data_IF_843142038346
#
_entry.id   IF_843142038346
#
_cell.length_a   1.000
_cell.length_b   1.000
_cell.length_c   1.000
_cell.angle_alpha   90.00
_cell.angle_beta   90.00
_cell.angle_gamma   90.00
#
_symmetry.space_group_name_H-M   'P 1'
#
loop_
_entity.id
_entity.type
_entity.pdbx_description
1 polymer ?
#
# COMPACT_ATOMS: atom_id res chain seq x y z
N UNK A 1 -9.23 22.91 -14.73
CA UNK A 1 -9.84 21.70 -14.51
C UNK A 1 -8.41 20.70 -14.29
N UNK A 2 -8.45 19.63 -13.79
CA UNK A 2 -7.40 18.92 -13.36
C UNK A 2 -7.00 17.94 -14.39
N UNK A 3 -5.93 17.84 -14.85
CA UNK A 3 -5.24 16.47 -15.61
C UNK A 3 -5.35 15.23 -14.69
N UNK A 4 -6.10 14.14 -14.52
CA UNK A 4 -5.73 13.33 -13.89
C UNK A 4 -5.25 12.27 -14.52
N UNK A 5 -3.64 11.92 -13.97
CA UNK A 5 -3.33 11.11 -14.55
C UNK A 5 -3.64 9.47 -14.26
N UNK A 6 -3.59 8.15 -15.11
CA UNK A 6 -4.41 7.27 -14.90
C UNK A 6 -4.74 6.75 -13.28
N UNK A 7 -3.92 7.21 -12.41
CA UNK A 7 -4.30 6.37 -10.74
C UNK A 7 -4.37 8.07 -10.30
N UNK A 8 -5.33 8.27 -9.76
CA UNK A 8 -5.97 9.19 -8.69
C UNK A 8 -4.89 9.08 -7.64
N UNK A 9 -4.30 10.47 -6.98
CA UNK A 9 -3.10 10.59 -5.96
C UNK A 9 -4.20 9.72 -4.38
N UNK A 10 -3.60 8.41 -3.77
CA UNK A 10 -3.95 7.50 -2.59
C UNK A 10 -4.35 9.12 -2.12
N UNK A 11 -6.14 8.85 -1.81
CA UNK A 11 -6.53 9.88 -0.80
C UNK A 11 -6.80 11.09 -0.28
N UNK A 12 -5.20 10.17 0.63
CA UNK A 12 -4.93 11.12 1.86
C UNK A 12 -3.20 11.13 1.78
N UNK A 13 -2.83 12.45 1.97
CA UNK A 13 -1.26 13.03 1.46
C UNK A 13 -0.33 12.11 2.48
N UNK A 14 -1.22 11.78 4.04
CA UNK A 14 -0.07 10.93 4.86
C UNK A 14 0.52 9.64 4.25
N UNK A 15 -0.70 9.02 3.76
CA UNK A 15 -0.46 7.22 3.22
C UNK A 15 0.48 7.34 1.63
N UNK A 16 0.55 8.53 0.87
CA UNK A 16 1.42 8.87 -0.42
C UNK A 16 2.79 8.86 -0.20
N UNK A 17 2.63 9.59 1.51
CA UNK A 17 4.54 9.95 2.33
C UNK A 17 4.63 8.30 2.62
N UNK A 18 4.35 7.72 2.75
CA UNK A 18 4.63 6.00 3.22
C UNK A 18 4.96 4.94 2.45
N UNK A 19 3.49 5.17 1.41
CA UNK A 19 3.59 3.57 0.32
C UNK A 19 4.47 4.29 -0.61
N UNK A 20 5.51 3.60 -1.15
CA UNK A 20 6.85 3.57 -2.23
C UNK A 20 6.50 2.66 -3.05
N UNK A 21 6.75 3.24 -4.36
CA UNK A 21 7.08 2.04 -5.88
C UNK A 21 8.57 2.67 -6.61
N UNK A 22 9.19 2.63 -5.93
CA UNK A 22 10.57 3.08 -5.80
C UNK A 22 11.78 1.14 -5.99
N UNK A 23 11.60 0.49 -4.72
CA UNK A 23 12.14 -0.16 -4.64
C UNK A 23 11.55 -1.46 -3.97
N UNK A 24 11.70 -2.42 -4.06
CA UNK A 24 11.28 -3.29 -2.98
C UNK A 24 11.36 -3.62 -2.08
N UNK A 25 13.01 -2.70 -0.95
CA UNK A 25 13.31 -2.79 0.29
C UNK A 25 12.23 -1.76 0.62
N UNK A 26 12.40 -0.30 -0.06
CA UNK A 26 11.62 0.77 -0.01
C UNK A 26 10.07 0.23 0.57
N UNK A 27 9.45 -0.92 -0.66
CA UNK A 27 8.19 -0.95 -0.52
C UNK A 27 7.82 -1.94 0.72
N UNK A 28 8.99 -2.55 1.26
CA UNK A 28 8.89 -3.82 2.11
C UNK A 28 8.73 -2.59 3.65
N UNK A 29 9.56 -1.67 4.03
CA UNK A 29 9.89 -0.71 5.16
C UNK A 29 8.71 -0.35 5.22
N UNK A 30 7.80 0.69 4.01
CA UNK A 30 6.60 0.95 3.97
C UNK A 30 5.31 0.31 4.26
N UNK A 31 5.43 -1.31 3.66
CA UNK A 31 4.23 -2.05 3.93
C UNK A 31 4.60 -2.70 5.86
N UNK A 32 5.59 -2.56 6.11
CA UNK A 32 6.14 -3.32 7.70
C UNK A 32 5.69 -2.00 8.54
N UNK A 33 5.99 -0.60 8.05
CA UNK A 33 5.50 0.30 8.78
C UNK A 33 3.84 0.57 9.32
N UNK A 34 2.89 0.16 7.91
CA UNK A 34 1.81 0.47 7.84
C UNK A 34 0.65 -0.66 8.75
N UNK A 35 1.76 -2.67 8.30
CA UNK A 35 1.15 -3.62 9.22
C UNK A 35 1.79 -2.97 10.72
N UNK A 36 2.93 -2.67 10.84
CA UNK A 36 3.02 -3.06 12.45
C UNK A 36 2.33 -1.41 12.78
N UNK A 37 1.82 -0.58 12.73
CA UNK A 37 0.92 0.64 12.68
C UNK A 37 -0.84 0.29 13.06
N UNK A 38 -1.11 -0.83 12.11
CA UNK A 38 -2.36 -1.36 12.40
C UNK A 38 -2.17 -2.54 13.73
N UNK A 39 -1.19 -2.94 14.00
CA UNK A 39 -1.13 -3.84 14.70
C UNK A 39 -0.80 -2.97 16.24
N UNK A 40 -0.63 -2.14 16.37
CA UNK A 40 -0.09 -1.42 17.93
C UNK A 40 -1.19 -0.24 17.27
N UNK A 41 -2.32 -0.11 16.98
CA UNK A 41 -3.37 1.23 16.44
C UNK A 41 -2.84 2.61 17.02
N UNK A 42 -1.41 2.55 16.02
CA UNK A 42 -0.61 3.92 15.88
C UNK A 42 0.19 4.13 15.54
N UNK A 43 1.13 5.16 14.87
CA UNK A 43 1.94 5.22 13.76
C UNK A 43 2.72 6.46 14.01
N UNK A 44 3.81 6.27 14.86
CA UNK A 44 4.04 7.77 15.50
C UNK A 44 3.25 8.62 16.62
N UNK A 45 2.75 9.73 16.33
CA UNK A 45 1.82 10.42 17.36
C UNK A 45 0.40 9.89 16.84
N UNK A 46 0.23 9.71 15.64
CA UNK A 46 -0.91 9.80 15.05
C UNK A 46 -1.59 7.97 15.46
N UNK A 47 -2.99 8.20 16.93
CA UNK A 47 -3.82 6.89 16.76
C UNK A 47 -4.67 6.51 15.37
N UNK A 48 -4.57 5.33 15.37
CA UNK A 48 -4.96 4.46 14.06
C UNK A 48 -6.70 3.44 14.69
N UNK A 49 -7.77 4.52 14.61
CA UNK A 49 -9.24 4.13 14.87
C UNK A 49 -9.17 3.21 13.45
N UNK A 50 -10.74 2.92 13.33
CA UNK A 50 -11.71 1.91 12.30
C UNK A 50 -11.11 2.69 11.06
N UNK A 51 -11.37 3.62 10.96
CA UNK A 51 -11.65 4.37 9.87
C UNK A 51 -10.18 4.99 9.16
N UNK A 52 -9.08 4.83 9.87
CA UNK A 52 -7.53 4.89 9.38
C UNK A 52 -7.47 3.59 9.01
N UNK A 53 -7.65 2.60 10.17
CA UNK A 53 -7.11 1.51 10.09
C UNK A 53 -7.46 0.85 8.43
N UNK A 54 -9.31 1.17 7.76
CA UNK A 54 -9.87 0.94 6.71
C UNK A 54 -9.10 1.87 5.49
N UNK A 55 -8.60 3.15 5.71
CA UNK A 55 -8.06 3.50 5.05
C UNK A 55 -6.06 3.14 4.44
N UNK A 56 -5.80 2.19 5.80
CA UNK A 56 -4.57 1.71 5.37
C UNK A 56 -4.77 0.39 4.28
N UNK A 57 -6.00 -0.25 4.64
CA UNK A 57 -5.90 -1.48 4.41
C UNK A 57 -6.41 -1.26 2.42
N UNK A 58 -7.34 -0.21 2.10
CA UNK A 58 -7.62 -0.02 0.77
C UNK A 58 -6.18 0.82 -0.07
N UNK A 59 -5.24 1.67 0.85
CA UNK A 59 -4.38 1.66 0.46
C UNK A 59 -2.99 0.95 -0.35
N UNK A 60 -2.92 0.18 0.76
CA UNK A 60 -1.93 -0.84 0.19
C UNK A 60 -2.38 -2.06 -0.59
N UNK A 61 -3.75 -2.31 -0.62
CA UNK A 61 -4.88 -2.94 -2.07
C UNK A 61 -4.60 -2.14 -3.75
N UNK A 62 -4.76 -0.78 -3.20
CA UNK A 62 -4.41 0.11 -4.20
C UNK A 62 -2.73 -0.19 -4.40
N UNK A 63 -2.07 0.16 -3.64
CA UNK A 63 -0.71 -0.32 -4.24
C UNK A 63 -0.37 -1.66 -4.69
N UNK A 64 -0.83 -2.57 -4.52
CA UNK A 64 -0.85 -4.19 -5.03
C UNK A 64 -1.52 -3.72 -6.39
N UNK A 65 -2.44 -3.35 -6.70
CA UNK A 65 -3.13 -3.31 -7.56
C UNK A 65 -2.47 -2.41 -9.15
N UNK A 66 -2.05 -1.20 -8.47
CA UNK A 66 -1.05 -0.22 -9.49
C UNK A 66 -0.15 -0.64 -9.99
N UNK A 67 0.93 -1.64 -8.85
CA UNK A 67 2.17 -2.44 -9.27
C UNK A 67 1.99 -3.31 -10.25
N UNK A 68 0.68 -4.20 -10.14
CA UNK A 68 0.32 -5.11 -11.20
C UNK A 68 -0.10 -4.82 -12.32
N UNK A 69 -0.76 -3.44 -12.44
CA UNK A 69 -1.04 -2.37 -13.80
C UNK A 69 0.03 -2.39 -14.18
N UNK A 70 0.79 -1.35 -13.79
CA UNK A 70 2.72 -0.97 -14.35
C UNK A 70 2.87 -2.10 -14.70
N UNK A 71 3.55 -3.12 -14.13
CA UNK A 71 3.71 -4.46 -14.53
C UNK A 71 3.11 -4.85 -16.23
N UNK A 72 2.01 -5.16 -16.06
CA UNK A 72 1.55 -5.62 -16.93
C UNK A 72 1.02 -5.12 -17.99
N UNK A 73 0.80 -3.62 -18.12
CA UNK A 73 0.78 -2.82 -19.14
C UNK A 73 1.75 -1.90 -19.59
N UNK A 74 2.57 -1.43 -18.95
CA UNK A 74 3.72 -0.40 -19.47
C UNK A 74 4.46 -1.39 -20.55
N UNK A 75 4.35 -1.00 -21.78
CA UNK A 75 4.73 -1.29 -23.04
C UNK A 75 6.45 -1.66 -22.81
N UNK A 76 7.13 -0.27 -22.60
CA UNK A 76 8.75 0.02 -21.95
C UNK A 76 9.41 -0.35 -20.92
N UNK A 77 9.12 -1.37 -20.17
CA UNK A 77 9.60 -2.15 -19.23
C UNK A 77 10.63 -2.89 -19.27
N UNK A 78 11.77 -2.69 -18.96
CA UNK A 78 13.02 -3.68 -18.69
C UNK A 78 12.49 -5.31 -17.85
N UNK A 79 13.10 -6.70 -18.81
CA UNK A 79 12.99 -7.53 -17.70
C UNK A 79 13.05 -7.57 -15.95
N UNK A 80 13.95 -6.85 -15.85
CA UNK A 80 14.58 -6.58 -14.71
C UNK A 80 13.91 -5.51 -13.83
N UNK A 81 13.22 -4.68 -14.51
CA UNK A 81 12.33 -3.98 -13.76
C UNK A 81 10.92 -4.64 -14.18
N UNK A 82 10.39 -5.19 -14.89
CA UNK A 82 9.29 -5.82 -14.35
C UNK A 82 9.21 -7.08 -13.02
N UNK A 83 10.80 -7.85 -13.06
CA UNK A 83 11.19 -8.22 -11.79
C UNK A 83 11.04 -7.82 -11.01
N UNK A 84 11.56 -6.32 -10.69
CA UNK A 84 11.35 -5.34 -9.37
C UNK A 84 9.81 -5.60 -9.05
N UNK A 85 9.15 -5.03 -9.73
CA UNK A 85 7.80 -4.66 -9.98
C UNK A 85 6.72 -5.76 -9.62
N UNK A 86 7.16 -7.28 -9.85
CA UNK A 86 6.62 -8.67 -9.65
C UNK A 86 7.22 -8.35 -8.31
N UNK A 87 8.32 -8.37 -7.74
CA UNK A 87 8.91 -8.29 -5.95
C UNK A 87 7.94 -7.20 -5.53
N UNK A 88 7.68 -6.14 -5.92
CA UNK A 88 7.26 -4.97 -5.45
C UNK A 88 5.55 -4.96 -4.70
N UNK A 89 4.61 -6.08 -5.87
CA UNK A 89 3.61 -6.77 -6.03
C UNK A 89 3.42 -7.41 -5.37
N UNK A 90 4.04 -8.39 -5.12
CA UNK A 90 4.15 -9.18 -3.87
C UNK A 90 4.14 -9.28 -2.39
N UNK A 91 5.35 -7.72 -2.37
CA UNK A 91 5.09 -7.72 -0.94
C UNK A 91 4.06 -6.59 -0.53
N UNK A 92 3.24 -6.08 -1.27
CA UNK A 92 2.31 -5.36 -1.07
C UNK A 92 0.87 -6.11 -1.00
N UNK A 93 0.87 -7.13 -1.93
CA UNK A 93 -0.31 -8.47 -2.08
C UNK A 93 -0.57 -8.73 -0.31
N UNK A 94 0.95 -9.62 -0.30
CA UNK A 94 1.05 -10.24 1.09
C UNK A 94 0.57 -9.32 2.40
N UNK A 95 0.93 -7.93 2.54
CA UNK A 95 0.67 -6.94 3.37
C UNK A 95 -0.85 -6.19 3.57
N UNK A 96 -1.80 -6.88 2.09
CA UNK A 96 -3.11 -6.32 1.72
C UNK A 96 -3.72 -7.97 2.91
N UNK A 97 -3.18 -8.70 2.55
CA UNK A 97 -3.69 -10.02 3.26
C UNK A 97 -3.79 -9.65 5.03
N UNK A 98 -2.55 -9.77 4.98
CA UNK A 98 -2.58 -9.43 6.93
C UNK A 98 -2.67 -7.69 7.09
N UNK A 99 -3.03 -7.09 6.19
CA UNK A 99 -3.86 -5.81 7.15
C UNK A 99 -5.64 -5.77 7.30
N UNK A 100 -6.03 -6.81 6.31
CA UNK A 100 -7.26 -7.00 6.08
C UNK A 100 -7.51 -7.81 7.51
N UNK A 101 -6.53 -8.86 7.79
CA UNK A 101 -6.77 -9.54 9.02
C UNK A 101 -6.66 -9.08 10.07
N UNK A 102 -5.94 -7.88 10.30
CA UNK A 102 -5.95 -7.12 11.83
C UNK A 102 -7.35 -6.41 11.35
N UNK A 103 -7.68 -5.57 10.26
CA UNK A 103 -8.83 -4.48 10.32
C UNK A 103 -9.91 -5.32 10.99
N UNK A 104 -10.04 -6.62 9.99
CA UNK A 104 -11.23 -7.31 10.43
C UNK A 104 -11.80 -7.92 12.40
N UNK A 105 -10.74 -8.39 12.86
CA UNK A 105 -10.07 -8.51 14.16
C UNK A 105 -9.89 -7.74 14.97
N UNK A 106 -9.52 -6.24 14.52
CA UNK A 106 -8.92 -5.23 15.75
C UNK A 106 -9.95 -4.24 15.48
N UNK A 107 -10.51 -4.16 14.55
CA UNK A 107 -11.72 -2.73 13.96
C UNK A 107 -12.64 -2.65 13.87
N UNK A 108 -12.95 -3.97 12.57
CA UNK A 108 -14.81 -4.35 12.34
C UNK A 108 -15.45 -4.69 13.35
N UNK A 109 -15.30 -5.42 14.48
CA UNK A 109 -16.00 -6.11 15.46
C UNK A 109 -16.20 -4.60 16.67
N UNK A 110 -16.04 -3.66 16.46
CA UNK A 110 -16.06 -2.83 17.59
C UNK A 110 -17.24 -1.23 16.92
#
# INVERSE_FOLDING_TARGET
MGKGGLFKPPKHKWLSRIISYETPSKARKAADKLISGLKRGRIGKMRIGQKRALQICRALQRAANETKVIRDKKKKLSEKERAEFRKIHKIYDEAVKKAWEIYHDKYKQK
#
